data_IF_865463517435
#
_entry.id   IF_865463517435
#
_cell.length_a   1.000
_cell.length_b   1.000
_cell.length_c   1.000
_cell.angle_alpha   90.00
_cell.angle_beta   90.00
_cell.angle_gamma   90.00
#
_symmetry.space_group_name_H-M   'P 1'
#
loop_
_entity.id
_entity.type
_entity.pdbx_description
1 polymer ?
#
# COMPACT_ATOMS: atom_id res chain seq x y z
N UNK A 1 -37.85 35.88 25.20
CA UNK A 1 -37.06 34.74 24.01
C UNK A 1 -38.03 34.76 22.86
N UNK A 2 -37.75 34.99 21.64
CA UNK A 2 -38.50 34.70 20.84
C UNK A 2 -38.45 33.41 20.11
N UNK A 3 -39.52 32.39 20.44
CA UNK A 3 -39.81 30.56 19.92
C UNK A 3 -39.33 31.17 18.68
N UNK A 4 -38.26 31.04 17.88
CA UNK A 4 -38.27 29.86 16.88
C UNK A 4 -39.19 29.31 16.24
N UNK A 5 -40.09 29.09 15.53
CA UNK A 5 -40.96 28.24 14.96
C UNK A 5 -40.31 27.07 14.34
N UNK A 6 -40.19 25.86 14.76
CA UNK A 6 -39.69 24.77 14.36
C UNK A 6 -40.91 24.28 12.77
N UNK A 7 -39.72 24.57 11.78
CA UNK A 7 -40.26 24.08 10.56
C UNK A 7 -40.80 22.17 10.41
N UNK A 8 -41.67 22.02 10.59
CA UNK A 8 -42.56 21.14 10.51
C UNK A 8 -43.39 20.41 9.53
N UNK A 9 -43.32 18.97 9.01
CA UNK A 9 -44.29 18.53 8.03
C UNK A 9 -44.92 17.66 8.30
N UNK A 10 -46.29 17.63 7.64
CA UNK A 10 -46.68 16.49 7.47
C UNK A 10 -46.89 15.60 6.39
N UNK A 11 -46.41 14.43 6.49
CA UNK A 11 -46.33 13.64 5.91
C UNK A 11 -47.70 13.07 4.78
N UNK A 12 -47.26 12.81 3.44
CA UNK A 12 -48.58 12.61 2.70
C UNK A 12 -48.16 11.78 1.56
N UNK A 13 -48.44 10.90 1.11
CA UNK A 13 -47.91 9.80 0.40
C UNK A 13 -48.39 10.35 -0.87
N UNK A 14 -49.04 11.06 -1.54
CA UNK A 14 -49.07 11.47 -2.81
C UNK A 14 -47.75 12.67 -3.22
N UNK A 15 -47.45 13.24 -1.92
CA UNK A 15 -45.63 14.28 -1.85
C UNK A 15 -44.46 13.87 -1.68
N UNK A 16 -44.74 13.02 -1.02
CA UNK A 16 -43.36 12.61 0.03
C UNK A 16 -42.85 10.60 0.09
N UNK A 17 -43.89 10.01 -1.11
CA UNK A 17 -43.83 8.46 -1.62
C UNK A 17 -42.01 8.61 -1.30
N UNK A 18 -41.29 8.67 -1.58
CA UNK A 18 -39.92 8.59 -2.11
C UNK A 18 -39.40 8.56 -0.44
N UNK A 19 -39.41 9.37 0.73
CA UNK A 19 -39.33 9.34 2.28
C UNK A 19 -40.07 8.14 2.89
N UNK A 20 -41.68 7.57 1.96
CA UNK A 20 -42.12 6.46 3.18
C UNK A 20 -40.95 5.28 2.43
N UNK A 21 -40.63 5.11 1.13
CA UNK A 21 -40.13 4.17 0.77
C UNK A 21 -38.69 3.72 1.14
N UNK A 22 -37.99 5.00 2.01
CA UNK A 22 -36.39 4.88 2.31
C UNK A 22 -37.32 3.89 4.16
N UNK A 23 -38.30 3.84 4.27
CA UNK A 23 -38.74 2.91 5.71
C UNK A 23 -37.89 3.35 6.98
N UNK A 24 -37.71 4.69 7.28
CA UNK A 24 -37.05 5.14 8.20
C UNK A 24 -37.83 5.34 9.75
N UNK A 25 -36.80 5.26 10.74
CA UNK A 25 -37.74 4.92 12.47
C UNK A 25 -37.33 6.52 12.64
N UNK A 26 -37.76 6.83 13.85
CA UNK A 26 -37.40 7.69 14.72
C UNK A 26 -36.29 7.28 15.32
N UNK A 27 -34.87 8.23 15.47
CA UNK A 27 -33.99 7.79 16.19
C UNK A 27 -34.54 7.94 18.05
N UNK A 28 -35.83 8.30 18.31
CA UNK A 28 -36.14 8.53 19.80
C UNK A 28 -37.26 7.65 20.27
N UNK A 29 -37.67 7.04 19.34
CA UNK A 29 -38.87 6.32 19.78
C UNK A 29 -38.37 4.55 19.02
N UNK A 30 -38.23 4.65 17.59
CA UNK A 30 -38.01 3.87 17.50
C UNK A 30 -38.81 3.76 15.89
N UNK A 31 -40.22 4.29 16.21
CA UNK A 31 -41.36 3.96 15.63
C UNK A 31 -41.14 4.50 14.15
N UNK A 32 -41.97 3.75 12.87
CA UNK A 32 -41.68 4.14 11.45
C UNK A 32 -42.31 4.87 10.95
N UNK A 33 -41.92 5.77 10.57
CA UNK A 33 -42.66 7.41 9.83
C UNK A 33 -43.99 6.25 9.25
N UNK A 34 -45.06 7.36 9.25
CA UNK A 34 -46.13 6.67 8.33
C UNK A 34 -46.69 8.07 7.89
N UNK A 35 -47.91 7.71 7.07
CA UNK A 35 -48.58 8.96 6.62
C UNK A 35 -49.53 8.79 7.44
N UNK A 36 -49.79 11.07 7.04
CA UNK A 36 -50.55 11.57 8.50
C UNK A 36 -49.26 11.76 9.51
N UNK A 37 -48.12 11.49 9.72
CA UNK A 37 -47.36 12.30 10.83
C UNK A 37 -46.56 13.20 10.22
N UNK A 38 -46.45 13.92 11.76
CA UNK A 38 -45.75 15.67 11.69
C UNK A 38 -44.25 15.13 11.96
N UNK A 39 -43.23 15.15 11.06
CA UNK A 39 -41.98 15.17 11.08
C UNK A 39 -40.92 16.36 10.80
N UNK A 40 -40.23 16.40 11.78
CA UNK A 40 -39.26 17.68 12.06
C UNK A 40 -37.64 17.01 11.44
N UNK A 41 -36.99 17.39 10.45
CA UNK A 41 -35.51 17.66 10.06
C UNK A 41 -34.57 18.59 10.65
N UNK A 42 -33.51 17.67 11.30
CA UNK A 42 -32.26 18.36 12.22
C UNK A 42 -31.53 19.30 10.47
N UNK A 43 -31.51 20.46 10.89
CA UNK A 43 -30.92 21.55 9.71
C UNK A 43 -29.32 21.05 9.57
N UNK A 44 -28.53 20.19 10.50
CA UNK A 44 -27.20 19.47 10.79
C UNK A 44 -26.79 18.31 10.12
N UNK A 45 -27.50 17.12 10.53
CA UNK A 45 -27.81 15.60 10.11
C UNK A 45 -28.78 15.17 9.29
N UNK A 46 -29.63 16.21 9.16
CA UNK A 46 -31.14 15.43 7.78
C UNK A 46 -31.61 14.47 8.79
N UNK A 47 -31.18 14.22 9.83
CA UNK A 47 -32.27 12.59 10.38
C UNK A 47 -34.05 13.22 10.79
N UNK A 48 -34.67 12.83 10.25
CA UNK A 48 -35.84 12.65 10.73
C UNK A 48 -36.08 12.58 12.18
N UNK A 49 -37.16 13.07 12.33
CA UNK A 49 -38.12 12.78 13.75
C UNK A 49 -39.60 12.75 13.59
N UNK A 50 -39.91 12.51 14.91
CA UNK A 50 -41.54 12.91 15.17
C UNK A 50 -41.54 14.00 15.46
N UNK A 51 -42.37 15.10 15.47
CA UNK A 51 -42.41 16.61 16.00
C UNK A 51 -43.03 16.19 17.65
N UNK A 52 -43.35 15.05 18.35
CA UNK A 52 -43.38 14.72 19.69
C UNK A 52 -42.04 14.44 20.38
N UNK A 53 -41.43 13.60 19.51
CA UNK A 53 -40.18 13.36 19.69
C UNK A 53 -39.06 14.25 19.94
N UNK A 54 -39.16 15.48 19.00
CA UNK A 54 -38.24 16.39 18.61
C UNK A 54 -38.73 16.77 19.87
N UNK A 55 -39.74 17.95 20.37
CA UNK A 55 -40.55 18.08 21.52
C UNK A 55 -38.95 17.80 23.17
N UNK A 56 -39.66 16.17 22.90
CA UNK A 56 -39.71 15.50 24.46
C UNK A 56 -37.73 15.61 24.75
N UNK A 57 -36.85 15.97 22.96
CA UNK A 57 -35.58 16.01 23.62
C UNK A 57 -35.33 17.96 23.70
N UNK A 58 -36.14 18.48 23.82
CA UNK A 58 -36.28 20.16 24.53
C UNK A 58 -36.13 20.86 23.23
N UNK A 59 -36.28 20.41 22.00
CA UNK A 59 -36.27 21.37 20.44
C UNK A 59 -34.98 21.21 20.28
N UNK A 60 -34.05 20.34 20.66
CA UNK A 60 -32.62 20.51 20.13
C UNK A 60 -31.80 19.24 19.75
N UNK A 61 -31.15 18.97 18.89
CA UNK A 61 -30.43 17.69 18.44
C UNK A 61 -29.07 18.63 17.85
N UNK A 62 -27.90 17.78 17.60
CA UNK A 62 -26.81 18.54 16.85
C UNK A 62 -26.23 19.59 17.80
N UNK A 63 -26.26 20.02 18.83
CA UNK A 63 -26.06 21.28 19.71
C UNK A 63 -26.79 22.40 19.23
N UNK A 64 -27.83 22.31 18.38
CA UNK A 64 -28.67 23.67 17.71
C UNK A 64 -30.04 22.74 18.04
N UNK A 65 -31.08 24.02 17.60
CA UNK A 65 -32.52 23.80 17.72
C UNK A 65 -33.25 24.36 16.25
N UNK A 66 -32.34 24.45 15.58
CA UNK A 66 -32.80 25.07 14.11
C UNK A 66 -33.49 24.05 13.43
N UNK A 67 -34.28 23.64 12.03
CA UNK A 67 -35.15 22.95 11.38
C UNK A 67 -34.83 22.92 9.71
N UNK A 68 -34.90 22.18 9.12
CA UNK A 68 -35.06 22.29 8.02
C UNK A 68 -36.05 23.34 7.47
N UNK A 69 -36.18 24.31 6.60
CA UNK A 69 -37.14 25.43 5.97
C UNK A 69 -38.15 24.59 4.76
N UNK A 70 -36.96 23.12 4.48
CA UNK A 70 -37.50 22.47 2.87
C UNK A 70 -37.39 21.04 3.06
N UNK A 71 -38.68 20.19 2.47
CA UNK A 71 -38.84 18.49 2.76
C UNK A 71 -37.20 18.36 2.09
N UNK A 72 -36.45 17.58 2.42
CA UNK A 72 -35.57 16.59 1.40
C UNK A 72 -36.25 15.70 0.36
N UNK A 73 -35.48 16.09 -0.67
CA UNK A 73 -35.55 14.99 -1.96
C UNK A 73 -34.44 14.19 -2.13
N UNK A 74 -35.15 12.90 -2.09
CA UNK A 74 -34.69 11.90 -2.74
C UNK A 74 -33.49 12.28 -4.02
N UNK A 75 -31.98 12.32 -3.69
CA UNK A 75 -31.26 12.12 -4.86
C UNK A 75 -30.95 10.97 -5.34
N UNK A 76 -31.08 10.55 -6.40
CA UNK A 76 -30.60 9.26 -7.18
C UNK A 76 -29.21 9.32 -6.97
N UNK A 77 -28.08 8.27 -6.21
CA UNK A 77 -26.95 7.99 -5.94
C UNK A 77 -26.76 7.11 -6.75
N UNK A 78 -26.04 7.43 -8.39
CA UNK A 78 -25.06 6.75 -9.21
C UNK A 78 -23.86 6.22 -9.06
N UNK A 79 -24.30 4.97 -8.30
CA UNK A 79 -22.96 4.31 -8.14
C UNK A 79 -22.28 3.99 -9.41
N UNK A 80 -20.61 4.51 -9.57
CA UNK A 80 -20.02 4.37 -10.73
C UNK A 80 -19.67 2.57 -9.64
N UNK A 81 -19.81 1.84 -10.90
CA UNK A 81 -19.25 0.34 -10.93
C UNK A 81 -17.98 0.34 -10.37
N UNK A 82 -17.73 -0.48 -9.51
CA UNK A 82 -16.16 -0.62 -8.73
C UNK A 82 -15.12 -0.62 -10.29
N UNK A 83 -13.84 0.14 -9.66
CA UNK A 83 -13.00 0.23 -11.22
C UNK A 83 -11.90 -1.45 -10.63
N UNK A 84 -12.68 -2.22 -11.27
CA UNK A 84 -11.70 -3.61 -11.86
C UNK A 84 -10.35 -3.64 -11.97
N UNK A 85 -9.28 -3.50 -11.02
CA UNK A 85 -8.10 -3.45 -11.64
C UNK A 85 -7.53 -4.84 -12.07
N UNK A 86 -6.61 -4.29 -13.01
CA UNK A 86 -6.32 -5.98 -14.02
C UNK A 86 -5.01 -6.13 -13.24
N UNK A 87 -5.13 -6.03 -11.95
CA UNK A 87 -3.93 -6.59 -11.25
C UNK A 87 -4.27 -7.55 -10.13
N UNK A 88 -3.12 -8.11 -9.36
CA UNK A 88 -3.55 -8.80 -8.16
C UNK A 88 -1.81 -8.82 -6.89
N UNK A 89 -2.57 -8.68 -6.00
CA UNK A 89 -1.14 -8.29 -4.86
C UNK A 89 -0.44 -9.75 -5.14
N UNK A 90 0.40 -9.67 -5.34
CA UNK A 90 1.65 -11.01 -5.23
C UNK A 90 1.55 -11.29 -3.79
N UNK A 91 1.21 -12.65 -3.63
CA UNK A 91 1.62 -13.52 -2.34
C UNK A 91 2.97 -13.64 -2.08
N UNK A 92 3.21 -13.70 -0.61
CA UNK A 92 4.19 -14.28 0.03
C UNK A 92 5.30 -14.90 -0.87
N UNK A 93 4.75 -16.36 -1.04
CA UNK A 93 5.67 -17.08 -1.56
C UNK A 93 6.22 -17.21 -3.32
N UNK A 94 5.49 -16.25 -3.96
CA UNK A 94 5.88 -15.80 -5.08
C UNK A 94 7.00 -15.01 -4.85
N UNK A 95 6.73 -13.82 -4.14
CA UNK A 95 7.52 -12.98 -3.73
C UNK A 95 8.67 -13.27 -3.36
N UNK A 96 8.62 -14.30 -2.24
CA UNK A 96 9.74 -15.25 -1.95
C UNK A 96 11.03 -15.73 -3.20
N UNK A 97 10.04 -16.70 -3.72
CA UNK A 97 11.33 -17.18 -5.02
C UNK A 97 11.53 -16.70 -6.08
N UNK A 98 10.43 -15.23 -5.99
CA UNK A 98 11.28 -14.48 -7.52
C UNK A 98 12.51 -14.10 -6.95
N UNK A 99 12.56 -13.34 -5.46
CA UNK A 99 13.62 -12.98 -4.67
C UNK A 99 14.81 -14.25 -4.74
N UNK A 100 14.28 -15.34 -4.44
CA UNK A 100 15.66 -16.34 -4.37
C UNK A 100 16.15 -16.73 -6.07
N UNK A 101 15.34 -16.65 -6.96
CA UNK A 101 15.62 -16.66 -8.60
C UNK A 101 16.99 -15.75 -8.81
N UNK A 102 16.07 -14.63 -8.43
CA UNK A 102 17.30 -13.67 -8.77
C UNK A 102 18.84 -13.46 -8.09
N UNK A 103 18.69 -14.08 -6.59
CA UNK A 103 19.97 -14.08 -6.00
C UNK A 103 20.94 -15.07 -6.53
N UNK A 104 20.41 -16.10 -6.74
CA UNK A 104 20.66 -17.65 -7.84
C UNK A 104 21.55 -17.18 -9.16
N UNK A 105 20.35 -16.26 -9.64
CA UNK A 105 21.14 -15.78 -11.34
C UNK A 105 22.42 -14.95 -10.99
N UNK A 106 22.33 -13.93 -9.82
CA UNK A 106 23.15 -13.30 -9.81
C UNK A 106 24.72 -13.37 -8.95
N UNK A 107 24.61 -14.54 -8.67
CA UNK A 107 25.72 -15.90 -7.85
C UNK A 107 25.88 -16.26 -8.97
N UNK A 108 25.29 -16.89 -9.75
CA UNK A 108 26.35 -17.69 -10.90
C UNK A 108 26.55 -17.05 -11.66
N UNK A 109 26.36 -15.05 -12.41
CA UNK A 109 26.88 -14.94 -12.83
C UNK A 109 28.42 -14.04 -12.31
N UNK A 110 28.12 -13.67 -10.90
CA UNK A 110 29.41 -13.66 -10.29
C UNK A 110 30.58 -14.63 -10.39
N UNK A 111 30.54 -15.89 -9.99
CA UNK A 111 30.97 -17.17 -10.42
C UNK A 111 31.48 -16.91 -11.72
N UNK A 112 30.56 -16.99 -13.12
CA UNK A 112 31.52 -16.99 -14.20
C UNK A 112 31.92 -16.05 -14.46
N UNK A 113 32.19 -14.53 -13.86
CA UNK A 113 32.91 -13.49 -14.01
C UNK A 113 34.20 -13.88 -13.11
N UNK A 114 34.12 -14.22 -12.13
CA UNK A 114 35.59 -14.65 -11.47
C UNK A 114 36.32 -16.05 -12.39
N UNK A 115 35.83 -17.07 -12.79
CA UNK A 115 35.99 -17.90 -13.51
C UNK A 115 36.92 -16.87 -14.86
N UNK A 116 36.02 -16.20 -15.40
CA UNK A 116 36.71 -16.06 -16.58
C UNK A 116 37.73 -14.89 -16.13
N UNK A 117 37.93 -14.18 -15.09
CA UNK A 117 39.14 -13.14 -15.08
C UNK A 117 40.48 -13.99 -14.31
N UNK A 118 39.85 -15.46 -13.85
CA UNK A 118 41.24 -16.22 -13.42
C UNK A 118 41.65 -17.15 -15.06
N UNK A 119 40.67 -17.04 -15.48
CA UNK A 119 41.35 -17.88 -17.03
C UNK A 119 42.33 -16.66 -17.35
N UNK A 120 41.81 -15.98 -17.58
CA UNK A 120 42.53 -14.85 -18.30
C UNK A 120 43.56 -14.04 -18.05
N UNK A 121 44.55 -14.27 -16.36
CA UNK A 121 45.53 -14.31 -15.50
C UNK A 121 45.10 -12.76 -14.99
N UNK A 122 43.99 -11.85 -15.13
CA UNK A 122 43.63 -10.79 -15.04
C UNK A 122 43.90 -10.64 -13.37
N UNK A 123 44.68 -9.52 -12.99
CA UNK A 123 44.91 -9.64 -11.62
C UNK A 123 43.94 -8.28 -11.13
N UNK A 124 43.25 -8.99 -10.62
CA UNK A 124 42.10 -7.84 -9.89
C UNK A 124 42.32 -7.82 -8.64
N UNK A 125 42.31 -6.86 -7.59
CA UNK A 125 42.63 -5.86 -6.38
C UNK A 125 41.29 -6.74 -6.21
N UNK A 126 40.80 -7.32 -5.11
CA UNK A 126 40.35 -7.71 -4.01
C UNK A 126 38.44 -7.18 -3.99
N UNK A 127 38.92 -5.50 -4.01
CA UNK A 127 37.63 -4.61 -3.89
C UNK A 127 36.94 -4.79 -4.85
N UNK A 128 37.59 -4.94 -6.68
CA UNK A 128 36.89 -5.00 -8.06
C UNK A 128 35.17 -6.06 -7.42
N UNK A 129 35.88 -7.08 -6.93
CA UNK A 129 34.26 -7.77 -6.92
C UNK A 129 33.09 -7.68 -6.44
N UNK A 130 33.96 -6.85 -5.18
CA UNK A 130 32.57 -6.33 -3.91
C UNK A 130 32.32 -4.85 -4.80
N UNK A 131 32.69 -4.18 -5.63
CA UNK A 131 32.20 -2.97 -6.22
C UNK A 131 31.33 -3.59 -7.06
N UNK A 132 32.15 -4.90 -7.94
CA UNK A 132 30.71 -4.96 -9.10
C UNK A 132 29.69 -5.90 -8.20
N UNK A 133 29.45 -6.41 -7.57
CA UNK A 133 28.72 -6.93 -6.75
C UNK A 133 27.48 -5.67 -5.94
N UNK A 134 28.00 -5.22 -5.45
CA UNK A 134 27.39 -3.95 -5.68
C UNK A 134 26.65 -3.20 -6.66
N UNK A 135 27.56 -2.82 -7.52
CA UNK A 135 26.65 -2.24 -9.06
C UNK A 135 25.41 -3.72 -9.50
N UNK A 136 26.18 -4.99 -9.81
CA UNK A 136 24.92 -5.60 -9.91
C UNK A 136 23.85 -5.54 -8.88
N UNK A 137 24.32 -5.55 -7.86
CA UNK A 137 22.68 -5.81 -6.93
C UNK A 137 21.98 -4.01 -6.68
N UNK A 138 22.92 -3.31 -6.93
CA UNK A 138 21.65 -1.99 -7.03
C UNK A 138 20.68 -1.85 -8.05
N UNK A 139 21.86 -2.14 -9.24
CA UNK A 139 20.63 -2.28 -10.25
C UNK A 139 19.80 -3.37 -10.91
N UNK A 140 19.63 -4.47 -9.98
CA UNK A 140 19.18 -5.63 -10.41
C UNK A 140 17.64 -5.47 -10.89
N UNK A 141 16.74 -4.24 -9.83
CA UNK A 141 15.71 -4.10 -10.29
C UNK A 141 15.31 -3.31 -11.47
N UNK A 142 16.53 -2.60 -11.54
CA UNK A 142 16.50 -1.39 -12.62
C UNK A 142 17.22 -1.72 -14.15
N UNK A 143 18.52 -2.43 -14.08
CA UNK A 143 18.85 -2.33 -15.80
C UNK A 143 17.92 -3.18 -16.69
N UNK A 144 16.78 -3.79 -15.95
CA UNK A 144 15.86 -4.93 -16.58
C UNK A 144 14.85 -3.89 -16.44
N UNK A 145 14.30 -3.18 -16.59
CA UNK A 145 13.33 -1.86 -16.77
C UNK A 145 11.97 -2.69 -15.94
N UNK A 146 12.18 -2.24 -14.86
CA UNK A 146 11.13 -2.76 -13.78
C UNK A 146 10.80 -4.46 -13.88
N UNK A 147 11.62 -5.16 -14.15
CA UNK A 147 11.04 -6.66 -13.89
C UNK A 147 13.31 -7.06 -13.50
N UNK A 148 13.04 -7.80 -12.50
CA UNK A 148 14.38 -8.82 -12.00
C UNK A 148 13.95 -9.96 -12.60
N UNK A 149 14.52 -11.32 -13.24
CA UNK A 149 14.71 -12.59 -13.79
C UNK A 149 13.53 -13.01 -12.78
N UNK A 150 13.75 -12.90 -11.75
CA UNK A 150 12.50 -13.81 -10.78
C UNK A 150 11.14 -13.55 -11.33
N UNK A 151 11.09 -11.96 -11.03
CA UNK A 151 9.92 -11.84 -11.29
C UNK A 151 9.24 -11.43 -12.56
N UNK A 152 9.78 -11.37 -14.08
CA UNK A 152 9.63 -11.64 -14.55
C UNK A 152 8.79 -13.35 -15.25
N UNK A 153 9.43 -14.38 -14.75
CA UNK A 153 9.18 -15.61 -14.63
C UNK A 153 7.59 -15.65 -13.81
N UNK A 154 7.54 -14.88 -12.75
CA UNK A 154 6.57 -14.68 -11.91
C UNK A 154 5.53 -14.19 -12.31
N UNK A 155 5.83 -12.85 -13.50
CA UNK A 155 4.68 -11.84 -14.15
C UNK A 155 3.80 -10.95 -13.06
N UNK A 156 5.43 -10.77 -11.89
CA UNK A 156 5.33 -9.68 -11.18
C UNK A 156 5.59 -8.32 -11.60
N UNK A 157 5.33 -7.56 -11.71
CA UNK A 157 5.96 -5.81 -11.54
C UNK A 157 5.15 -4.80 -10.75
N UNK A 158 5.96 -3.73 -10.43
CA UNK A 158 5.65 -2.61 -9.66
C UNK A 158 4.86 -1.66 -10.25
N UNK A 159 3.92 -1.35 -9.46
CA UNK A 159 2.67 0.00 -9.58
C UNK A 159 3.23 0.99 -8.81
N UNK A 160 2.87 1.95 -9.10
CA UNK A 160 2.79 3.29 -8.09
C UNK A 160 1.38 3.39 -7.37
N UNK A 161 0.87 3.17 -6.21
CA UNK A 161 -0.49 2.97 -5.62
C UNK A 161 -1.51 4.53 -5.97
N UNK A 162 -0.55 5.78 -6.75
CA UNK A 162 -1.61 6.82 -6.72
C UNK A 162 -2.06 6.35 -7.73
N UNK A 163 -1.25 6.36 -9.10
CA UNK A 163 -1.58 6.56 -10.04
C UNK A 163 -2.02 5.14 -10.97
N UNK A 164 -1.46 3.75 -10.26
CA UNK A 164 -2.17 2.43 -10.74
C UNK A 164 -1.35 1.93 -12.46
N UNK A 165 -0.60 3.15 -12.24
CA UNK A 165 0.41 2.63 -13.47
C UNK A 165 1.41 2.24 -13.39
N UNK A 166 2.41 1.43 -14.27
CA UNK A 166 3.35 0.99 -14.20
C UNK A 166 4.82 1.98 -12.95
N UNK A 167 5.25 1.24 -12.16
CA UNK A 167 6.08 2.12 -11.16
C UNK A 167 7.13 3.06 -12.17
N UNK A 168 7.47 4.12 -11.45
CA UNK A 168 8.74 5.08 -12.60
C UNK A 168 9.95 4.35 -12.53
N UNK A 169 11.51 4.25 -12.97
CA UNK A 169 12.77 3.74 -13.29
C UNK A 169 13.15 4.74 -11.53
N UNK A 170 12.58 6.12 -11.03
CA UNK A 170 13.20 6.53 -10.20
C UNK A 170 12.51 6.36 -8.74
N UNK A 171 11.17 5.46 -8.85
CA UNK A 171 11.45 4.56 -7.87
C UNK A 171 11.66 3.34 -7.86
N UNK A 172 11.78 2.86 -8.61
CA UNK A 172 12.53 1.19 -8.60
C UNK A 172 13.90 1.38 -8.58
N UNK A 173 14.54 2.18 -8.80
CA UNK A 173 15.97 2.88 -8.04
C UNK A 173 16.08 2.92 -7.05
N UNK A 174 15.14 3.99 -6.57
CA UNK A 174 14.78 4.47 -5.33
C UNK A 174 14.89 3.36 -4.21
N UNK A 175 14.18 2.40 -3.95
CA UNK A 175 13.72 1.44 -3.58
C UNK A 175 15.06 0.56 -3.51
N UNK A 176 15.73 0.32 -4.27
CA UNK A 176 17.06 -0.76 -4.58
C UNK A 176 17.98 0.18 -3.65
N UNK A 177 18.46 1.04 -3.75
CA UNK A 177 19.34 2.62 -2.87
C UNK A 177 19.08 1.93 -1.34
N UNK A 178 17.77 2.58 -1.31
CA UNK A 178 17.31 2.01 0.15
C UNK A 178 17.65 1.01 0.78
N UNK A 179 17.47 -0.02 0.07
CA UNK A 179 18.22 -1.67 0.48
C UNK A 179 19.28 -1.83 0.73
N UNK A 180 19.71 -1.05 -0.47
CA UNK A 180 22.07 -0.97 -0.20
C UNK A 180 22.04 0.15 0.72
N UNK A 181 21.72 1.06 1.29
CA UNK A 181 22.02 1.98 2.34
C UNK A 181 21.92 0.93 3.53
N UNK A 182 20.83 0.52 3.96
CA UNK A 182 20.53 -0.66 4.80
C UNK A 182 21.65 -1.65 5.10
N UNK A 183 21.80 -2.58 3.63
CA UNK A 183 22.62 -3.08 3.48
C UNK A 183 24.43 -2.88 3.53
N UNK A 184 24.56 -1.15 3.02
CA UNK A 184 25.68 -1.04 2.85
C UNK A 184 26.12 0.09 3.96
N UNK A 185 25.56 0.24 4.65
CA UNK A 185 25.92 0.71 6.04
C UNK A 185 26.66 0.09 7.04
N UNK A 186 27.00 -1.48 6.75
CA UNK A 186 27.58 -2.54 7.73
C UNK A 186 28.59 -2.94 6.63
N UNK A 187 28.75 -2.66 5.12
CA UNK A 187 29.99 -2.48 4.75
C UNK A 187 30.89 -1.42 4.82
N UNK A 188 29.89 -0.29 4.67
CA UNK A 188 30.73 0.92 5.36
C UNK A 188 31.34 1.08 6.64
N UNK A 189 30.50 0.58 7.81
CA UNK A 189 31.15 0.54 9.52
C UNK A 189 32.63 -0.67 9.08
N UNK A 190 32.38 -1.45 8.46
CA UNK A 190 33.56 -2.67 8.47
C UNK A 190 34.60 -2.15 7.33
N UNK A 191 34.12 -1.46 6.59
CA UNK A 191 35.50 -0.42 5.58
C UNK A 191 36.42 0.52 6.74
N UNK A 192 35.39 1.54 7.65
CA UNK A 192 36.01 2.29 8.72
C UNK A 192 36.38 1.47 9.62
N UNK A 193 36.13 0.17 10.41
CA UNK A 193 36.82 -0.48 11.39
C UNK A 193 38.22 -1.57 10.42
N UNK A 194 38.17 -1.14 9.40
CA UNK A 194 39.47 -2.24 8.57
C UNK A 194 40.47 -0.52 8.38
N UNK A 195 40.04 0.88 8.13
CA UNK A 195 40.87 1.56 8.11
C UNK A 195 41.43 2.20 9.33
N UNK A 196 40.57 2.15 10.26
CA UNK A 196 40.70 2.45 11.78
C UNK A 196 41.70 1.25 12.64
N UNK A 197 42.01 0.39 12.19
CA UNK A 197 42.80 -0.82 12.25
C UNK A 197 43.48 -1.90 11.33
N UNK A 198 45.25 -1.50 11.52
CA UNK A 198 45.43 -1.77 10.36
C UNK A 198 45.88 -3.43 10.14
N UNK A 199 45.37 -3.88 11.06
CA UNK A 199 46.06 -5.60 11.84
C UNK A 199 45.36 -6.80 11.55
N UNK A 200 43.75 -6.48 10.59
CA UNK A 200 43.61 -8.04 10.07
C UNK A 200 43.60 -7.86 8.35
N UNK A 201 44.95 -8.64 8.58
CA UNK A 201 45.50 -9.13 7.03
C UNK A 201 44.65 -10.41 6.39
N UNK A 202 43.35 -10.89 7.64
CA UNK A 202 42.65 -11.42 7.10
C UNK A 202 41.37 -11.33 6.46
N UNK A 203 41.91 -11.64 4.49
CA UNK A 203 41.02 -11.03 3.80
C UNK A 203 39.81 -12.53 3.73
N UNK A 204 39.81 -13.83 4.04
CA UNK A 204 39.35 -14.49 4.70
C UNK A 204 38.11 -14.50 5.49
N UNK A 205 38.38 -14.17 6.79
CA UNK A 205 37.59 -13.69 7.58
C UNK A 205 36.52 -12.67 7.42
N UNK A 206 37.29 -11.55 6.57
CA UNK A 206 36.28 -10.08 6.57
C UNK A 206 34.92 -11.24 5.31
N UNK A 207 35.36 -11.80 4.15
CA UNK A 207 34.38 -12.14 2.97
C UNK A 207 33.49 -12.97 4.19
N UNK A 208 33.46 -14.02 4.82
CA UNK A 208 32.92 -14.90 5.46
C UNK A 208 31.86 -13.58 6.61
N UNK A 209 32.50 -12.87 7.26
CA UNK A 209 31.63 -12.02 7.81
C UNK A 209 30.59 -11.14 6.97
N UNK A 210 31.10 -10.67 5.77
CA UNK A 210 29.96 -9.67 5.12
C UNK A 210 28.91 -11.30 4.28
N UNK A 211 29.38 -12.46 4.30
CA UNK A 211 28.51 -13.24 3.64
C UNK A 211 27.99 -13.45 4.91
N UNK A 212 27.58 -13.61 6.09
CA UNK A 212 26.67 -13.76 7.24
C UNK A 212 25.61 -12.47 7.52
N UNK A 213 26.53 -11.32 7.57
CA UNK A 213 25.29 -9.91 7.61
C UNK A 213 24.62 -9.88 6.12
N UNK A 214 24.92 -10.36 4.95
CA UNK A 214 24.23 -10.13 3.82
C UNK A 214 23.28 -11.47 4.06
N UNK A 215 23.84 -12.59 4.71
CA UNK A 215 22.75 -13.83 4.69
C UNK A 215 21.20 -13.69 5.78
N UNK A 216 21.99 -12.68 7.29
CA UNK A 216 21.03 -12.32 8.13
C UNK A 216 20.45 -10.73 7.22
N UNK A 217 20.77 -10.03 6.97
CA UNK A 217 19.53 -9.04 5.75
C UNK A 217 18.81 -9.51 4.96
N UNK A 218 19.23 -10.58 4.40
CA UNK A 218 18.07 -10.68 3.24
C UNK A 218 17.37 -11.66 4.36
N UNK A 219 17.67 -12.37 5.34
CA UNK A 219 16.77 -13.35 5.88
C UNK A 219 15.59 -12.00 6.90
N UNK A 220 15.99 -10.77 7.21
CA UNK A 220 15.22 -10.43 7.58
C UNK A 220 14.36 -9.40 7.18
N UNK A 221 14.88 -9.26 5.63
CA UNK A 221 14.37 -8.98 4.18
C UNK A 221 13.05 -9.84 3.77
N UNK A 222 13.32 -10.52 3.96
CA UNK A 222 12.26 -11.58 3.68
C UNK A 222 11.15 -11.54 4.41
N UNK A 223 11.72 -11.68 5.87
CA UNK A 223 10.51 -11.95 7.32
C UNK A 223 9.66 -10.31 7.15
N UNK A 224 10.32 -9.51 7.09
CA UNK A 224 9.97 -8.60 7.57
C UNK A 224 9.62 -7.21 6.70
N UNK A 225 9.97 -7.58 4.83
CA UNK A 225 9.38 -7.09 3.84
C UNK A 225 8.77 -8.10 2.75
N UNK A 226 8.82 -9.05 2.82
CA UNK A 226 7.98 -9.85 1.94
C UNK A 226 6.73 -10.01 3.14
N UNK A 227 7.13 -11.15 3.78
CA UNK A 227 5.70 -11.64 4.65
C UNK A 227 4.61 -10.78 4.92
N UNK A 228 4.88 -9.13 5.66
CA UNK A 228 3.76 -8.29 6.00
C UNK A 228 3.31 -7.62 4.30
N UNK A 229 3.23 -8.18 2.99
CA UNK A 229 2.97 -7.42 2.18
C UNK A 229 3.51 -6.80 1.64
N UNK A 230 3.45 -5.55 2.14
CA UNK A 230 3.55 -4.00 2.01
C UNK A 230 4.92 -3.09 2.80
N UNK A 231 6.14 -3.60 2.62
CA UNK A 231 7.20 -3.33 2.74
C UNK A 231 7.32 -1.41 3.29
N UNK A 232 7.70 -1.53 4.29
CA UNK A 232 7.99 0.02 4.72
C UNK A 232 8.86 1.08 3.43
N UNK A 233 9.88 0.54 3.03
CA UNK A 233 10.25 1.29 1.50
C UNK A 233 9.09 1.23 0.52
N UNK A 234 7.88 0.20 0.04
CA UNK A 234 6.92 0.07 -0.65
C UNK A 234 6.10 1.47 -0.23
N UNK A 235 6.04 1.74 1.04
CA UNK A 235 4.97 3.01 1.14
C UNK A 235 5.45 4.39 1.18
N UNK A 236 7.19 4.18 1.10
CA UNK A 236 8.09 5.28 1.24
C UNK A 236 7.79 5.74 0.10
N UNK A 237 8.09 5.21 -1.04
CA UNK A 237 8.13 5.06 -2.28
C UNK A 237 6.77 5.27 -3.28
N UNK A 238 5.54 5.01 -2.56
CA UNK A 238 4.10 4.93 -3.12
C UNK A 238 4.09 3.74 -3.70
N UNK A 239 5.12 2.83 -3.80
CA UNK A 239 5.15 1.71 -4.61
C UNK A 239 4.69 0.11 -4.42
N UNK A 240 3.86 -0.28 -4.94
CA UNK A 240 3.35 -1.60 -4.63
C UNK A 240 3.80 -3.19 -5.93
N UNK A 241 4.30 -4.27 -5.59
CA UNK A 241 4.82 -5.37 -6.12
C UNK A 241 3.43 -6.27 -6.19
N UNK A 242 2.87 -6.17 -7.23
CA UNK A 242 1.48 -6.73 -8.37
C UNK A 242 2.04 -7.63 -9.34
N UNK A 243 1.08 -8.71 -9.95
CA UNK A 243 0.89 -9.86 -10.55
C UNK A 243 -0.24 -9.15 -11.81
N UNK A 244 -0.04 -9.59 -13.04
CA UNK A 244 -1.15 -8.96 -13.85
C UNK A 244 -2.61 -10.45 -13.03
N UNK A 245 -3.46 -10.04 -12.92
CA UNK A 245 -4.66 -10.76 -13.17
C UNK A 245 -4.43 -12.00 -14.23
N UNK A 246 -4.45 -12.83 -13.89
CA UNK A 246 -5.08 -14.12 -14.81
C UNK A 246 -6.54 -14.00 -15.32
N UNK A 247 -6.73 -13.95 -16.21
CA UNK A 247 -8.21 -14.21 -16.76
C UNK A 247 -8.45 -15.89 -16.08
N UNK A 248 -9.22 -15.83 -15.49
CA UNK A 248 -10.00 -17.37 -15.30
C UNK A 248 -10.40 -17.34 -16.44
N UNK A 249 -10.17 -18.27 -17.55
CA UNK A 249 -10.30 -18.95 -18.35
C UNK A 249 -11.72 -19.89 -17.82
N UNK A 250 -12.67 -19.46 -17.82
CA UNK A 250 -14.42 -20.41 -17.50
C UNK A 250 -13.91 -21.47 -18.38
N UNK A 251 -13.49 -22.56 -17.32
CA UNK A 251 -13.40 -23.94 -18.04
C UNK A 251 -14.76 -24.75 -17.53
#
# INVERSE_FOLDING_TARGET
MRFRSVNSYQIREDRHQHFLLEERNDPVTGDSFSEGDEVVFCSVCKSAFLKDSWGYMGNKHCNQRATLPIFPKSKKLTLKKPIELPFVFADADQRSSAFFVDVLVLVGLCITIAAITVRMHIVTHPYFYAVLSFILFTFRDSILINRSVGKSFQKMYFIDVTTNLPATFWQTLGRNLLYWVMNGIFALVFMITKALDNKIEDTPLLFFFIGLITIATNIFYVKENIENTYSWFDKLLGIRLVKKKTAISNQ
#
